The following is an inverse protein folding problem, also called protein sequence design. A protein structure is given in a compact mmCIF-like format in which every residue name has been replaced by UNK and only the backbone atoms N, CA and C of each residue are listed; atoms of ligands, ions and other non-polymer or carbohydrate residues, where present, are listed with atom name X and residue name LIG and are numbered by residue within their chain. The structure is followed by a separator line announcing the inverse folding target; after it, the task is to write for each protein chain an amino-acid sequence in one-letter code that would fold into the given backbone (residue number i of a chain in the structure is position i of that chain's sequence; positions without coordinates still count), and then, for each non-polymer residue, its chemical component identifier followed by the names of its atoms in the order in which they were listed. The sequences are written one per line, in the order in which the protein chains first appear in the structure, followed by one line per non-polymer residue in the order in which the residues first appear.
data_IF_070964062591
#
_entry.id   IF_070964062591
#
_cell.length_a   1.000
_cell.length_b   1.000
_cell.length_c   1.000
_cell.angle_alpha   90.00
_cell.angle_beta   90.00
_cell.angle_gamma   90.00
#
_symmetry.space_group_name_H-M   'P 1'
#
loop_
_entity.id
_entity.type
_entity.pdbx_description
1 polymer ?
#
# COMPACT_ATOMS: atom_id res chain seq x y z
N UNK A 1 -4.41 11.79 40.41
CA UNK A 1 -3.15 11.02 39.06
C UNK A 1 -4.31 10.01 38.47
N UNK A 2 -4.67 10.90 37.03
CA UNK A 2 -5.67 10.73 36.02
C UNK A 2 -4.52 9.53 35.00
N UNK A 3 -5.41 8.54 35.11
CA UNK A 3 -5.07 6.93 34.49
C UNK A 3 -5.01 7.24 33.60
N UNK A 4 -4.33 6.93 32.52
CA UNK A 4 -4.31 7.40 30.65
C UNK A 4 -4.57 5.92 29.75
N UNK A 5 -4.95 5.48 30.75
CA UNK A 5 -4.54 4.02 29.92
C UNK A 5 -5.90 3.23 30.58
N UNK A 6 -7.05 3.22 30.88
CA UNK A 6 -7.90 2.47 30.69
C UNK A 6 -8.83 2.40 29.47
N UNK A 7 -8.50 2.96 28.15
CA UNK A 7 -9.15 2.86 27.09
C UNK A 7 -8.37 1.77 26.00
N UNK A 8 -8.83 0.73 25.91
CA UNK A 8 -7.91 -0.10 25.36
C UNK A 8 -8.26 0.54 23.59
N UNK A 9 -7.01 1.18 23.39
CA UNK A 9 -6.77 1.83 21.40
C UNK A 9 -6.69 0.75 20.80
N UNK A 10 -7.42 0.22 20.28
CA UNK A 10 -7.68 -0.21 19.39
C UNK A 10 -6.73 -0.21 17.85
N UNK A 11 -5.09 -0.22 18.37
CA UNK A 11 -4.34 -0.19 17.23
C UNK A 11 -4.92 -0.91 16.04
N UNK A 12 -4.21 -0.18 15.12
CA UNK A 12 -4.29 -0.69 13.46
C UNK A 12 -3.52 -1.97 13.39
N UNK A 13 -3.86 -2.73 13.18
CA UNK A 13 -2.84 -4.13 12.97
C UNK A 13 -2.20 -3.71 11.60
N UNK A 14 -0.83 -4.09 11.95
CA UNK A 14 0.07 -4.09 10.65
C UNK A 14 0.50 -5.37 9.73
N UNK A 15 0.11 -5.92 8.54
CA UNK A 15 0.31 -6.94 8.00
C UNK A 15 1.11 -6.91 7.23
N UNK A 16 1.86 -8.34 6.85
CA UNK A 16 3.05 -8.26 6.30
C UNK A 16 2.65 -9.38 4.66
N UNK A 17 3.49 -9.19 3.60
CA UNK A 17 3.29 -9.46 2.46
C UNK A 17 4.30 -9.84 1.72
N UNK A 18 4.98 -10.65 1.65
CA UNK A 18 6.29 -11.12 1.30
C UNK A 18 6.42 -11.99 -0.12
N UNK A 19 7.05 -11.78 -1.07
CA UNK A 19 7.42 -12.37 -2.21
C UNK A 19 9.06 -12.62 -2.11
N UNK A 20 9.06 -13.21 -3.14
CA UNK A 20 11.10 -13.69 -3.10
C UNK A 20 12.30 -12.95 -3.04
N UNK A 21 11.78 -11.57 -3.52
CA UNK A 21 12.21 -9.87 -3.92
C UNK A 21 11.89 -8.88 -3.18
N UNK A 22 11.09 -8.78 -2.97
CA UNK A 22 9.97 -7.82 -2.09
C UNK A 22 9.29 -8.01 -0.64
N UNK A 23 8.39 -6.95 -0.22
CA UNK A 23 8.39 -6.78 1.43
C UNK A 23 7.42 -5.51 1.14
N UNK A 24 6.25 -5.87 1.37
CA UNK A 24 5.05 -4.90 1.52
C UNK A 24 4.02 -5.15 2.83
N UNK A 25 4.05 -4.01 3.39
CA UNK A 25 3.03 -3.96 4.74
C UNK A 25 2.08 -3.04 4.65
N UNK A 26 1.14 -3.47 5.04
CA UNK A 26 -0.22 -2.75 5.15
C UNK A 26 -0.89 -2.86 6.56
N UNK A 27 -1.36 -1.20 6.98
CA UNK A 27 -2.12 -1.12 7.82
C UNK A 27 -3.55 -1.49 7.69
N UNK A 28 -3.77 -2.09 8.02
CA UNK A 28 -5.28 -2.47 8.60
C UNK A 28 -6.27 -1.48 9.45
N UNK A 29 -7.32 -0.87 8.36
CA UNK A 29 -8.49 -0.41 9.54
C UNK A 29 -8.92 -1.16 10.50
N UNK A 30 -9.24 -0.83 11.31
CA UNK A 30 -9.88 -1.18 12.76
C UNK A 30 -11.73 -2.16 12.10
N UNK A 31 -12.00 -2.03 11.53
CA UNK A 31 -13.13 -2.35 10.58
C UNK A 31 -13.48 -1.65 8.99
N UNK A 32 -14.04 -2.33 8.33
CA UNK A 32 -13.78 -2.34 6.87
C UNK A 32 -15.45 -2.90 7.27
N UNK A 33 -16.27 -1.82 6.65
CA UNK A 33 -17.49 -1.77 6.64
C UNK A 33 -18.36 -1.64 4.50
N UNK A 34 -19.37 -2.34 4.19
CA UNK A 34 -19.97 -2.46 2.95
C UNK A 34 -20.14 -0.75 2.39
N UNK A 35 -20.97 -0.13 3.44
CA UNK A 35 -20.93 1.04 3.14
C UNK A 35 -20.24 2.48 3.17
N UNK A 36 -18.83 1.80 3.26
CA UNK A 36 -17.47 2.65 3.19
C UNK A 36 -17.17 2.11 1.79
N UNK A 37 -16.55 2.90 1.02
CA UNK A 37 -15.35 2.80 0.17
C UNK A 37 -14.15 1.78 0.53
N UNK A 38 -13.88 0.77 -0.08
CA UNK A 38 -12.53 0.13 0.55
C UNK A 38 -11.57 -0.13 -0.64
N UNK A 39 -10.41 1.05 -0.62
CA UNK A 39 -9.45 1.07 -1.86
C UNK A 39 -8.84 0.56 -1.12
N UNK A 40 -7.67 -0.53 -2.32
CA UNK A 40 -6.25 -1.02 -2.11
C UNK A 40 -5.65 -0.65 -2.56
N UNK A 41 -4.24 0.56 -2.33
CA UNK A 41 -3.10 1.17 -3.48
C UNK A 41 -1.75 0.28 -3.56
N UNK A 42 -1.73 -0.19 -4.49
CA UNK A 42 -0.20 -0.70 -4.28
C UNK A 42 0.38 0.09 -5.12
N UNK A 43 1.89 0.16 -4.86
CA UNK A 43 2.74 1.20 -5.12
C UNK A 43 4.35 0.22 -5.31
N UNK A 44 4.65 0.41 -6.37
CA UNK A 44 5.52 -0.51 -6.94
C UNK A 44 4.98 -1.89 -6.66
N UNK A 45 4.54 -2.56 -8.30
CA UNK A 45 3.99 -3.31 -8.33
C UNK A 45 5.46 -4.29 -8.80
N UNK A 46 6.13 -4.11 -9.23
CA UNK A 46 6.98 -4.89 -9.37
C UNK A 46 6.75 -6.23 -10.78
N UNK A 47 7.67 -7.14 -10.95
CA UNK A 47 7.84 -7.83 -11.66
C UNK A 47 6.49 -9.19 -11.49
N UNK A 48 6.38 -9.18 -10.02
CA UNK A 48 5.64 -10.40 -9.50
C UNK A 48 4.60 -9.62 -9.12
N UNK A 49 3.24 -10.12 -8.82
CA UNK A 49 2.03 -9.67 -8.32
C UNK A 49 1.77 -10.96 -7.08
N UNK A 50 2.56 -11.73 -6.50
CA UNK A 50 2.43 -12.88 -5.57
C UNK A 50 1.76 -12.36 -4.40
N UNK A 51 2.44 -11.01 -3.58
CA UNK A 51 2.08 -9.95 -2.70
C UNK A 51 0.63 -9.86 -2.69
N UNK A 52 0.45 -9.04 -4.02
CA UNK A 52 -0.98 -8.74 -4.04
C UNK A 52 -2.38 -9.57 -3.81
N UNK A 53 -1.68 -10.65 -4.81
CA UNK A 53 -2.14 -12.11 -4.49
C UNK A 53 -3.02 -12.78 -3.30
N UNK A 54 -1.91 -12.40 -2.26
CA UNK A 54 -2.37 -12.88 -1.04
C UNK A 54 -2.98 -11.49 -0.40
N UNK A 55 -2.52 -10.08 -0.40
CA UNK A 55 -3.66 -9.07 -0.43
C UNK A 55 -4.91 -9.43 -0.59
N UNK A 56 -4.99 -9.73 -1.64
CA UNK A 56 -6.30 -9.75 -2.40
C UNK A 56 -7.64 -11.25 -1.69
N UNK A 57 -6.83 -11.82 -1.00
CA UNK A 57 -7.48 -13.45 -0.31
C UNK A 57 -7.67 -12.72 1.06
N UNK A 58 -7.41 -11.61 1.54
CA UNK A 58 -7.50 -11.04 2.99
C UNK A 58 -8.27 -9.90 3.46
N UNK A 59 -8.75 -9.26 2.34
CA UNK A 59 -9.81 -7.84 1.56
C UNK A 59 -10.56 -8.50 1.05
N UNK A 60 -11.74 -7.52 1.67
CA UNK A 60 -13.35 -8.57 0.86
C UNK A 60 -13.05 -8.13 -0.69
N UNK A 61 -14.26 -8.72 -0.99
CA UNK A 61 -14.20 -8.76 -2.58
C UNK A 61 -14.48 -7.61 -3.07
N UNK A 62 -15.49 -6.90 -2.78
CA UNK A 62 -15.73 -5.90 -2.73
C UNK A 62 -14.63 -4.24 -3.03
N UNK A 63 -13.49 -4.58 -2.20
CA UNK A 63 -12.38 -3.77 -2.04
C UNK A 63 -11.73 -3.79 -3.80
N UNK A 64 -11.70 -2.29 -4.05
CA UNK A 64 -11.28 -2.03 -5.39
C UNK A 64 -9.66 -1.99 -5.13
N UNK A 65 -8.76 -2.88 -6.13
CA UNK A 65 -6.72 -3.16 -6.33
C UNK A 65 -6.57 -1.76 -7.22
N UNK A 66 -5.77 -1.13 -6.96
CA UNK A 66 -5.53 -0.47 -7.28
C UNK A 66 -3.84 0.11 -7.54
N UNK A 67 -3.25 -0.51 -8.72
CA UNK A 67 -1.81 -0.13 -8.84
C UNK A 67 -1.00 0.74 -9.60
N UNK A 68 0.08 1.10 -8.65
CA UNK A 68 1.27 2.23 -9.39
C UNK A 68 2.60 2.03 -9.89
N UNK A 69 2.69 1.81 -10.88
CA UNK A 69 4.45 1.44 -11.29
C UNK A 69 4.45 2.01 -12.49
N UNK A 70 5.98 2.67 -12.55
CA UNK A 70 6.29 3.57 -14.14
C UNK A 70 6.91 2.68 -15.20
N UNK A 71 6.69 1.26 -14.58
CA UNK A 71 7.10 0.16 -15.52
C UNK A 71 6.16 -0.70 -16.03
N UNK A 72 5.57 -0.49 -17.51
CA UNK A 72 4.94 -0.96 -18.26
C UNK A 72 4.76 -2.08 -18.40
N UNK A 73 5.58 -2.78 -18.77
CA UNK A 73 5.35 -4.04 -20.47
C UNK A 73 4.79 -5.55 -19.52
N UNK A 74 5.09 -6.02 -18.34
CA UNK A 74 4.75 -6.72 -17.45
C UNK A 74 3.73 -6.79 -16.13
N UNK A 75 3.99 -5.39 -16.03
CA UNK A 75 3.07 -5.14 -14.10
C UNK A 75 1.97 -4.96 -15.12
N UNK A 76 1.11 -4.21 -15.92
CA UNK A 76 0.23 -4.17 -16.58
C UNK A 76 -0.43 -5.44 -16.40
N UNK A 77 0.11 -5.80 -17.31
CA UNK A 77 -0.24 -7.41 -17.27
C UNK A 77 -0.93 -8.20 -16.34
N UNK A 78 0.82 -8.12 -14.99
CA UNK A 78 0.25 -9.10 -14.53
C UNK A 78 -0.70 -8.59 -13.29
N UNK A 79 -0.90 -7.44 -12.99
CA UNK A 79 -1.57 -7.10 -11.84
C UNK A 79 -3.08 -6.50 -12.45
N UNK A 80 -3.44 -6.79 -14.10
CA UNK A 80 -4.77 -6.36 -14.56
C UNK A 80 -5.39 -7.74 -14.22
N UNK A 81 -4.35 -9.27 -14.30
CA UNK A 81 -4.68 -10.75 -14.59
C UNK A 81 -5.08 -11.05 -13.13
N UNK A 82 -4.74 -10.11 -11.87
CA UNK A 82 -5.37 -10.44 -10.80
C UNK A 82 -6.94 -9.75 -10.44
N UNK A 83 -7.77 -8.93 -11.15
CA UNK A 83 -8.68 -8.08 -11.49
C UNK A 83 -8.31 -6.79 -10.63
N UNK A 84 -7.17 -6.16 -11.13
CA UNK A 84 -6.21 -4.56 -10.75
C UNK A 84 -6.34 -4.20 -11.56
N UNK A 85 -6.47 -2.40 -11.73
CA UNK A 85 -6.44 -1.48 -12.50
C UNK A 85 -4.71 -0.40 -12.11
N UNK A 86 -4.53 -1.07 -13.21
CA UNK A 86 -2.90 -0.54 -13.42
C UNK A 86 -2.96 1.12 -13.92
N UNK A 87 -1.53 1.67 -13.35
CA UNK A 87 -1.53 3.27 -13.78
C UNK A 87 -0.08 2.90 -13.82
N UNK A 88 0.43 3.87 -14.61
CA UNK A 88 1.70 4.06 -15.65
C UNK A 88 2.28 5.30 -14.47
N UNK A 89 2.65 5.37 -13.35
CA UNK A 89 2.64 6.60 -12.63
C UNK A 89 3.23 5.73 -11.55
N UNK A 90 4.41 6.82 -11.25
CA UNK A 90 5.63 6.43 -9.81
C UNK A 90 4.98 7.69 -8.51
N UNK A 91 5.35 7.20 -7.69
CA UNK A 91 5.12 8.38 -6.45
C UNK A 91 6.29 9.18 -6.02
N UNK A 92 6.45 10.31 -6.04
CA UNK A 92 7.49 11.04 -5.61
C UNK A 92 7.50 12.27 -5.12
N UNK A 93 8.24 13.08 -4.89
CA UNK A 93 7.71 14.24 -4.13
C UNK A 93 7.61 15.70 -4.91
N UNK A 94 8.08 15.58 -6.17
CA UNK A 94 6.71 16.57 -7.07
C UNK A 94 5.91 15.65 -8.17
N UNK A 95 4.75 16.69 -8.48
CA UNK A 95 4.14 16.45 -9.56
C UNK A 95 5.10 16.37 -10.95
N UNK A 96 5.23 16.16 -12.35
CA UNK A 96 5.38 16.36 -13.09
C UNK A 96 6.03 14.57 -13.90
N UNK A 97 6.51 14.91 -15.04
CA UNK A 97 6.95 13.68 -16.24
C UNK A 97 8.54 14.17 -15.91
N UNK A 98 8.99 12.92 -14.62
CA UNK A 98 10.53 12.38 -14.37
C UNK A 98 10.63 11.30 -14.90
N UNK A 99 12.33 11.28 -15.06
CA UNK A 99 12.81 10.05 -15.45
C UNK A 99 12.59 9.36 -13.76
N UNK A 100 12.03 7.89 -13.79
CA UNK A 100 12.32 7.50 -12.63
C UNK A 100 13.12 6.47 -12.92
N UNK A 101 13.94 5.96 -11.80
CA UNK A 101 14.83 5.26 -11.69
C UNK A 101 14.26 3.63 -10.83
N UNK A 102 14.13 2.71 -11.26
CA UNK A 102 13.49 1.53 -10.23
C UNK A 102 14.56 0.94 -9.95
N UNK A 103 14.45 0.64 -8.43
CA UNK A 103 15.73 -0.19 -7.56
C UNK A 103 15.03 -1.62 -7.18
N UNK A 104 15.73 -2.59 -7.03
CA UNK A 104 15.24 -3.83 -6.31
C UNK A 104 15.60 -3.89 -4.87
N UNK A 105 14.40 -3.98 -4.44
CA UNK A 105 14.15 -4.50 -2.80
C UNK A 105 13.23 -4.27 -1.99
N UNK A 106 12.24 -3.33 -2.13
CA UNK A 106 11.55 -2.30 -1.24
C UNK A 106 10.73 -1.59 -2.19
N UNK A 107 8.85 -2.11 -1.88
CA UNK A 107 8.16 -1.71 -2.46
C UNK A 107 6.94 -1.28 -1.36
N UNK A 108 6.30 0.09 -1.13
CA UNK A 108 5.57 0.46 -0.21
C UNK A 108 3.80 0.04 -0.66
N UNK A 109 3.14 -0.30 0.08
CA UNK A 109 1.68 -0.36 0.24
C UNK A 109 0.95 0.56 0.96
N UNK A 110 -0.04 1.44 -0.10
CA UNK A 110 -0.41 2.56 0.71
C UNK A 110 -2.29 1.76 1.32
N UNK A 111 -2.61 2.06 2.19
CA UNK A 111 -4.05 1.34 2.22
C UNK A 111 -4.76 2.46 2.57
N UNK A 112 -5.36 3.08 1.82
CA UNK A 112 -5.91 4.22 1.81
C UNK A 112 -7.24 4.09 2.31
N UNK A 113 -7.30 3.90 3.44
CA UNK A 113 -8.94 4.05 4.25
C UNK A 113 -9.85 5.24 3.82
N UNK A 114 -11.46 5.29 4.31
CA UNK A 114 -12.22 5.95 3.62
C UNK A 114 -11.95 7.34 3.94
N UNK A 115 -12.33 8.45 2.39
CA UNK A 115 -12.32 9.66 2.53
C UNK A 115 -13.64 10.18 3.58
N UNK A 116 -13.26 10.38 4.90
CA UNK A 116 -13.96 11.90 5.57
C UNK A 116 -13.23 12.30 5.72
N UNK A 117 -13.19 13.69 4.12
CA UNK A 117 -12.53 14.69 4.52
C UNK A 117 -11.70 15.13 5.60
N UNK A 118 -10.38 14.29 5.82
CA UNK A 118 -9.19 14.73 6.57
C UNK A 118 -8.56 13.70 6.06
N UNK A 119 -7.70 13.82 5.32
CA UNK A 119 -6.46 12.92 4.96
C UNK A 119 -5.30 12.99 6.03
N UNK A 120 -5.55 11.99 6.43
CA UNK A 120 -4.35 11.73 7.34
C UNK A 120 -3.34 11.39 6.46
N UNK A 121 -2.02 12.36 6.71
CA UNK A 121 -1.14 12.51 5.70
C UNK A 121 -0.42 11.05 6.78
N UNK A 122 -0.33 9.91 6.32
CA UNK A 122 0.73 9.25 6.80
C UNK A 122 2.75 9.71 6.45
N UNK A 123 3.31 10.27 7.04
CA UNK A 123 4.41 10.46 6.98
C UNK A 123 5.15 9.30 7.35
N UNK A 124 5.57 8.95 6.07
CA UNK A 124 6.62 7.69 6.29
C UNK A 124 8.34 8.30 6.87
N UNK A 125 7.97 7.82 8.48
CA UNK A 125 9.56 8.08 9.03
C UNK A 125 10.97 7.28 8.59
N UNK A 126 11.71 7.74 7.53
CA UNK A 126 12.53 6.37 7.43
C UNK A 126 13.27 6.49 8.69
N UNK A 127 13.85 5.72 9.26
CA UNK A 127 14.46 5.25 10.07
C UNK A 127 16.15 6.35 9.94
N UNK A 128 16.89 7.05 10.65
CA UNK A 128 18.10 8.09 10.05
C UNK A 128 18.79 6.38 9.75
N UNK A 129 19.48 6.32 8.81
CA UNK A 129 21.16 5.54 8.73
C UNK A 129 22.00 6.13 9.69
N UNK A 130 22.39 5.59 10.75
CA UNK A 130 23.50 6.09 11.67
C UNK A 130 24.86 6.03 10.86
N UNK A 131 25.49 6.60 10.54
CA UNK A 131 26.74 7.08 10.43
C UNK A 131 27.86 6.75 10.78
N UNK A 132 28.67 5.80 10.83
CA UNK A 132 29.72 5.60 11.07
C UNK A 132 30.82 6.31 11.05
#
# INVERSE_FOLDING_TARGET
MLNFCSDAVNLPQIMEYSNMDDLKYAVLPVAITREEECNIVTLGIGHDVTSERKMRLHFPDWCRFTGADPSVQINKVLYESIGGTYHKVAVGVKNGVQRARVYEGFHLLAILGPSKSSLTEYQVVHPRSQGS
#
